data_IF_848324213848
#
_entry.id   IF_848324213848
#
_cell.length_a   1.000
_cell.length_b   1.000
_cell.length_c   1.000
_cell.angle_alpha   90.00
_cell.angle_beta   90.00
_cell.angle_gamma   90.00
#
_symmetry.space_group_name_H-M   'P 1'
#
loop_
_entity.id
_entity.type
_entity.pdbx_description
1 polymer ?
#
# COMPACT_ATOMS: atom_id res chain seq x y z
N UNK A 1 -1.33 -9.00 5.85
CA UNK A 1 -2.13 -9.40 7.37
C UNK A 1 -3.44 -8.94 6.44
N UNK A 2 -4.58 -10.00 7.22
CA UNK A 2 -5.69 -9.56 7.03
C UNK A 2 -6.72 -9.73 8.43
N UNK A 3 -7.60 -8.81 8.70
CA UNK A 3 -8.58 -9.04 9.54
C UNK A 3 -9.56 -7.49 9.85
N UNK A 4 -10.63 -7.70 10.58
CA UNK A 4 -11.59 -7.09 10.91
C UNK A 4 -10.80 -4.86 11.25
N UNK A 5 -11.78 -4.37 11.03
CA UNK A 5 -11.20 -3.14 11.54
C UNK A 5 -10.75 -3.01 13.24
N UNK A 6 -10.08 -2.57 13.96
CA UNK A 6 -9.48 -2.34 15.12
C UNK A 6 -9.26 -3.69 16.08
N UNK A 7 -8.55 -4.89 14.87
CA UNK A 7 -7.42 -6.08 15.41
C UNK A 7 -6.42 -6.19 15.17
N UNK A 8 -6.16 -4.56 15.37
CA UNK A 8 -4.32 -4.23 15.22
C UNK A 8 -3.60 -4.56 14.61
N UNK A 9 -3.90 -4.44 13.30
CA UNK A 9 -3.01 -4.69 12.23
C UNK A 9 -2.35 -3.50 11.89
N UNK A 10 -2.77 -2.26 12.12
CA UNK A 10 -2.11 -0.88 11.90
C UNK A 10 -1.01 -0.72 12.89
N UNK A 11 -0.67 -1.72 14.39
CA UNK A 11 0.09 -1.72 15.40
C UNK A 11 0.85 -2.83 15.23
N UNK A 12 0.32 -3.54 14.74
CA UNK A 12 1.48 -4.87 14.33
C UNK A 12 2.24 -4.60 12.92
N UNK A 13 1.65 -3.58 11.59
CA UNK A 13 1.85 -3.04 10.64
C UNK A 13 3.33 -1.85 11.29
N UNK A 14 3.21 -0.84 12.19
CA UNK A 14 4.13 -0.10 13.17
C UNK A 14 5.27 -0.84 13.53
N UNK A 15 4.59 -1.79 14.52
CA UNK A 15 6.45 -2.71 14.83
C UNK A 15 7.08 -3.23 13.92
N UNK A 16 6.30 -3.49 12.85
CA UNK A 16 7.77 -4.36 12.09
C UNK A 16 8.04 -3.01 11.19
N UNK A 17 7.78 -2.18 10.68
CA UNK A 17 8.31 -1.10 10.55
C UNK A 17 9.42 -0.33 11.30
N UNK A 18 9.26 -0.35 12.60
CA UNK A 18 9.91 0.25 13.44
C UNK A 18 10.95 -0.83 14.00
N UNK A 19 11.05 -1.83 13.75
CA UNK A 19 11.91 -3.27 14.05
C UNK A 19 12.74 -2.95 12.82
N UNK A 20 12.77 -2.49 11.62
CA UNK A 20 13.10 -2.99 10.30
C UNK A 20 14.84 -2.67 10.67
N UNK A 21 15.61 -3.33 10.20
CA UNK A 21 16.87 -3.15 9.86
C UNK A 21 17.14 -2.41 8.38
N UNK A 22 16.27 -2.42 7.42
CA UNK A 22 16.08 -1.99 6.23
C UNK A 22 15.53 -0.56 5.99
N UNK A 23 16.12 0.19 4.78
CA UNK A 23 14.80 1.17 4.74
C UNK A 23 13.42 1.33 4.77
N UNK A 24 12.76 1.60 5.21
CA UNK A 24 11.25 1.57 5.33
C UNK A 24 10.46 2.38 4.20
N UNK A 25 9.54 2.28 3.22
CA UNK A 25 8.80 3.20 2.52
C UNK A 25 7.31 2.83 3.01
N UNK A 26 6.54 3.70 3.78
CA UNK A 26 5.61 3.61 4.21
C UNK A 26 4.53 4.86 3.11
N UNK A 27 3.67 3.71 2.34
CA UNK A 27 3.16 3.98 1.14
C UNK A 27 1.91 5.41 1.49
N UNK A 28 1.22 5.33 2.80
CA UNK A 28 0.28 5.62 3.06
C UNK A 28 1.09 6.99 3.52
N UNK A 29 1.74 7.48 4.61
CA UNK A 29 2.01 8.76 4.47
C UNK A 29 2.90 9.60 3.61
N UNK A 30 3.63 8.86 2.53
CA UNK A 30 3.81 9.38 1.56
C UNK A 30 2.87 10.17 0.38
N UNK A 31 1.44 9.91 0.94
CA UNK A 31 0.35 10.45 0.48
C UNK A 31 -0.67 11.87 1.41
N UNK A 32 -0.50 11.17 2.63
CA UNK A 32 -0.48 11.92 3.75
C UNK A 32 -0.28 13.42 4.03
N UNK A 33 1.10 13.25 3.44
CA UNK A 33 1.90 14.41 3.95
C UNK A 33 2.18 15.07 2.41
N UNK A 34 1.31 14.89 0.90
CA UNK A 34 1.34 15.27 0.22
C UNK A 34 0.64 16.68 0.40
N UNK A 35 0.91 17.84 -0.62
CA UNK A 35 0.29 18.79 -1.17
C UNK A 35 -1.09 18.54 -1.79
N UNK A 36 -2.54 18.61 -1.40
CA UNK A 36 -3.57 18.68 -2.34
C UNK A 36 -3.44 19.35 -3.74
N UNK A 37 -3.01 20.24 -3.84
CA UNK A 37 -2.96 21.54 -5.08
C UNK A 37 -1.74 20.75 -5.91
N UNK A 38 -1.23 20.46 -5.57
CA UNK A 38 0.68 20.39 -6.46
C UNK A 38 0.37 19.39 -7.47
N UNK A 39 0.36 19.39 -8.47
CA UNK A 39 0.66 18.40 -9.66
C UNK A 39 0.85 17.46 -8.96
N UNK A 40 0.58 15.75 -9.32
CA UNK A 40 0.94 14.53 -9.16
C UNK A 40 2.75 14.59 -9.49
N UNK A 41 2.87 14.75 -10.50
CA UNK A 41 4.61 14.54 -11.44
C UNK A 41 5.39 15.09 -10.13
N UNK A 42 4.90 16.63 -9.69
CA UNK A 42 6.02 17.19 -8.87
C UNK A 42 6.45 16.48 -7.58
N UNK A 43 5.51 15.52 -7.05
CA UNK A 43 5.89 14.48 -6.14
C UNK A 43 6.52 13.75 -5.69
N UNK A 44 7.22 13.89 -7.28
CA UNK A 44 8.70 12.80 -7.70
C UNK A 44 10.28 13.28 -7.40
N UNK A 45 10.92 12.77 -7.22
CA UNK A 45 12.46 13.40 -7.28
C UNK A 45 13.24 12.31 -8.02
N UNK A 46 14.03 12.81 -8.93
CA UNK A 46 15.30 12.30 -9.61
C UNK A 46 14.51 12.36 -11.07
N UNK A 47 15.33 11.46 -12.18
CA UNK A 47 15.27 11.69 -13.46
C UNK A 47 13.78 11.15 -14.00
N UNK A 48 13.39 11.82 -15.03
CA UNK A 48 11.93 11.80 -15.14
C UNK A 48 11.81 10.43 -15.77
N UNK A 49 12.73 9.47 -16.77
CA UNK A 49 12.39 8.19 -17.56
C UNK A 49 11.82 7.48 -15.96
N UNK A 50 13.00 7.54 -14.60
CA UNK A 50 12.53 6.86 -13.89
C UNK A 50 11.64 7.00 -12.79
N UNK A 51 10.73 8.31 -12.93
CA UNK A 51 9.53 8.25 -12.61
C UNK A 51 8.60 8.10 -13.52
N UNK A 52 8.53 7.97 -14.90
CA UNK A 52 7.85 7.75 -15.80
C UNK A 52 7.98 6.10 -15.36
N UNK A 53 8.54 4.86 -15.19
CA UNK A 53 8.76 3.70 -14.78
C UNK A 53 7.88 3.60 -13.98
N UNK A 54 7.99 3.81 -12.44
CA UNK A 54 6.94 3.95 -11.65
C UNK A 54 6.09 4.18 -11.47
N UNK A 55 5.24 5.31 -12.50
CA UNK A 55 4.17 5.96 -12.65
C UNK A 55 3.26 4.69 -13.27
N UNK A 56 3.99 4.13 -14.77
CA UNK A 56 3.60 3.26 -15.84
C UNK A 56 3.57 1.35 -14.53
N UNK A 57 4.66 1.24 -13.50
CA UNK A 57 4.59 0.33 -12.83
C UNK A 57 3.23 0.05 -11.74
N UNK A 58 2.97 0.92 -11.51
CA UNK A 58 1.39 1.83 -10.53
C UNK A 58 0.32 1.50 -11.44
N UNK A 59 0.50 1.71 -12.59
CA UNK A 59 -1.11 1.62 -13.55
C UNK A 59 -1.30 2.91 -12.99
N UNK A 60 -0.39 4.12 -13.34
CA UNK A 60 -0.40 5.78 -14.17
C UNK A 60 0.25 6.16 -15.01
N UNK A 61 0.47 5.25 -16.15
CA UNK A 61 0.72 5.61 -17.51
C UNK A 61 0.02 6.78 -18.80
N UNK A 62 -0.49 7.76 -17.72
CA UNK A 62 -1.58 8.26 -18.87
C UNK A 62 -1.06 10.01 -18.51
N UNK A 63 -0.32 10.39 -19.48
CA UNK A 63 0.00 11.50 -19.24
C UNK A 63 -1.17 13.06 -18.93
N UNK A 64 -2.34 12.57 -19.13
CA UNK A 64 -3.27 13.24 -18.80
C UNK A 64 -3.63 13.57 -17.44
N UNK A 65 -2.79 12.50 -16.40
CA UNK A 65 -3.17 12.67 -15.38
C UNK A 65 -1.98 13.90 -14.52
N UNK A 66 -1.08 13.20 -15.33
CA UNK A 66 0.68 14.00 -14.10
C UNK A 66 0.63 15.42 -13.99
N UNK A 67 -0.35 16.29 -14.99
CA UNK A 67 -0.59 17.78 -14.60
C UNK A 67 -1.75 17.91 -13.83
N UNK A 68 -2.30 17.09 -12.85
CA UNK A 68 -3.64 17.29 -12.15
C UNK A 68 -2.62 17.14 -11.19
N UNK A 69 -3.44 17.57 -9.84
CA UNK A 69 -3.32 17.79 -8.71
C UNK A 69 -4.09 16.76 -7.96
N UNK A 70 -3.32 16.69 -6.01
CA UNK A 70 -3.55 15.62 -5.67
C UNK A 70 -5.08 15.56 -5.68
N UNK A 71 -5.47 16.64 -5.07
CA UNK A 71 -6.69 16.83 -4.94
C UNK A 71 -7.62 16.54 -6.03
N UNK A 72 -7.30 16.40 -7.08
CA UNK A 72 -8.06 15.93 -8.32
C UNK A 72 -8.46 14.34 -8.38
N UNK A 73 -7.58 13.58 -7.80
CA UNK A 73 -7.51 12.50 -8.22
C UNK A 73 -8.41 11.46 -7.41
N UNK A 74 -9.25 10.93 -8.21
CA UNK A 74 -10.19 8.87 -7.38
C UNK A 74 -9.04 8.82 -6.06
N UNK A 75 -9.65 8.07 -5.26
CA UNK A 75 -9.16 7.34 -4.45
C UNK A 75 -8.05 6.04 -4.94
N UNK A 76 -8.79 5.50 -6.19
CA UNK A 76 -8.17 4.11 -7.21
C UNK A 76 -6.40 5.51 -7.59
N UNK A 77 -7.24 6.61 -8.08
CA UNK A 77 -5.55 7.34 -8.82
C UNK A 77 -4.60 7.44 -7.73
N UNK A 78 -5.35 8.21 -6.67
CA UNK A 78 -4.46 8.50 -5.34
C UNK A 78 -3.56 7.04 -4.82
N UNK A 79 -4.01 6.12 -4.20
CA UNK A 79 -3.61 5.28 -4.02
C UNK A 79 -2.25 4.36 -5.00
N UNK A 80 -2.69 4.19 -6.23
CA UNK A 80 -1.93 4.13 -7.47
C UNK A 80 -0.88 5.27 -7.15
N UNK A 81 -1.13 6.72 -6.97
CA UNK A 81 0.00 7.52 -6.57
C UNK A 81 0.86 7.17 -5.76
N UNK A 82 0.60 6.49 -4.12
CA UNK A 82 1.08 6.03 -3.39
C UNK A 82 2.27 4.99 -3.92
N UNK A 83 1.84 3.95 -4.38
CA UNK A 83 2.67 2.81 -4.77
C UNK A 83 3.97 3.37 -5.76
N UNK A 84 3.48 4.58 -6.83
CA UNK A 84 4.36 4.94 -7.37
C UNK A 84 5.35 5.85 -6.70
N UNK A 85 5.31 6.47 -5.63
CA UNK A 85 6.16 6.83 -5.21
C UNK A 85 6.91 6.11 -4.23
N UNK A 86 6.32 4.93 -3.62
CA UNK A 86 6.65 3.99 -3.27
C UNK A 86 8.02 3.36 -3.65
N UNK A 87 7.67 2.80 -5.39
CA UNK A 87 8.48 2.54 -5.96
C UNK A 87 9.75 2.71 -6.51
N UNK A 88 9.59 4.48 -6.59
CA UNK A 88 10.38 5.26 -6.99
C UNK A 88 11.54 5.94 -5.43
N UNK A 89 11.03 5.68 -4.38
CA UNK A 89 11.79 5.33 -3.88
C UNK A 89 12.35 4.45 -3.01
N UNK A 90 12.04 2.79 -3.45
CA UNK A 90 12.60 1.62 -3.80
C UNK A 90 13.95 1.32 -4.30
N UNK A 91 13.58 2.42 -5.44
CA UNK A 91 14.94 2.16 -7.01
C UNK A 91 16.04 2.73 -6.34
N UNK A 92 16.28 3.34 -6.07
CA UNK A 92 17.67 3.38 -5.02
C UNK A 92 18.63 3.19 -4.31
N UNK A 93 17.67 1.48 -3.71
CA UNK A 93 18.20 1.12 -2.50
C UNK A 93 18.31 -0.38 -3.22
N UNK A 94 19.64 -0.72 -2.43
CA UNK A 94 19.61 -2.43 -1.64
C UNK A 94 18.65 -3.10 -1.59
N UNK A 95 17.79 -2.78 -0.72
CA UNK A 95 17.10 -3.39 0.22
C UNK A 95 16.05 -2.39 0.22
N UNK A 96 14.47 -2.60 0.72
CA UNK A 96 13.69 -1.89 1.15
C UNK A 96 12.17 -2.68 1.65
N UNK A 97 11.90 -2.40 3.07
CA UNK A 97 10.41 -2.31 3.08
C UNK A 97 9.63 -1.35 2.78
N UNK A 98 8.71 -1.77 2.23
CA UNK A 98 7.14 -1.23 1.89
C UNK A 98 6.16 -1.28 2.90
N UNK A 99 5.72 -0.63 3.58
CA UNK A 99 4.54 -0.93 4.43
C UNK A 99 3.49 -0.29 3.61
N UNK A 100 1.94 -1.01 3.45
CA UNK A 100 1.15 -0.41 3.16
C UNK A 100 -0.59 -0.94 3.63
N UNK A 101 -0.04 0.15 4.87
CA UNK A 101 -1.78 0.55 5.79
C UNK A 101 -3.32 0.50 4.81
N UNK A 102 -4.15 -0.12 5.22
CA UNK A 102 -5.18 -0.20 4.71
C UNK A 102 -5.49 0.03 3.40
N UNK A 103 -4.93 -1.32 2.95
CA UNK A 103 -4.47 -1.42 1.62
C UNK A 103 -5.62 -2.31 1.20
N UNK A 104 -6.20 -1.42 -0.60
CA UNK A 104 -7.61 -1.15 -0.96
C UNK A 104 -8.70 -1.23 -0.17
N UNK A 105 -8.54 -0.52 0.81
CA UNK A 105 -9.61 -0.57 2.02
C UNK A 105 -11.37 0.38 1.36
N UNK A 106 -10.38 1.53 0.33
CA UNK A 106 -12.11 1.98 -0.13
C UNK A 106 -12.29 1.74 -1.46
N UNK A 107 -11.40 1.22 -1.97
CA UNK A 107 -11.48 0.84 -3.68
C UNK A 107 -12.68 -0.24 -4.15
N UNK A 108 -13.46 0.17 -5.28
CA UNK A 108 -14.16 -1.44 -5.31
C UNK A 108 -13.31 -2.27 -5.84
N UNK A 109 -14.16 -3.42 -5.98
CA UNK A 109 -13.87 -5.00 -5.80
C UNK A 109 -12.61 -5.20 -7.20
N UNK A 110 -13.02 -4.58 -8.01
CA UNK A 110 -12.62 -4.61 -9.27
C UNK A 110 -11.54 -3.70 -9.41
N UNK A 111 -11.54 -2.86 -9.43
CA UNK A 111 -10.03 -1.76 -8.97
C UNK A 111 -9.21 -1.93 -7.86
N UNK A 112 -9.88 -2.78 -7.03
CA UNK A 112 -8.82 -3.31 -5.47
C UNK A 112 -8.24 -4.58 -5.98
N UNK A 113 -8.39 -5.44 -6.92
CA UNK A 113 -7.67 -6.83 -7.62
C UNK A 113 -7.02 -6.15 -8.81
N UNK A 114 -7.22 -5.21 -9.27
CA UNK A 114 -6.34 -5.04 -10.63
C UNK A 114 -5.28 -4.04 -9.65
N UNK A 115 -5.17 -3.20 -8.87
CA UNK A 115 -3.97 -2.61 -7.86
C UNK A 115 -3.00 -4.08 -7.39
N UNK A 116 -4.14 -5.06 -6.74
CA UNK A 116 -3.55 -5.99 -6.30
C UNK A 116 -2.89 -6.92 -6.76
N UNK A 117 -2.69 -7.11 -8.32
CA UNK A 117 -1.92 -7.30 -9.04
C UNK A 117 -0.61 -6.98 -9.69
N UNK A 118 -1.01 -5.76 -9.78
CA UNK A 118 -0.10 -4.85 -10.52
C UNK A 118 1.47 -4.89 -9.27
N UNK A 119 1.14 -4.60 -8.04
CA UNK A 119 1.81 -4.82 -6.59
C UNK A 119 2.51 -5.89 -7.02
N UNK A 120 1.81 -7.39 -6.91
CA UNK A 120 2.34 -8.83 -7.01
C UNK A 120 3.75 -8.88 -8.21
N UNK A 121 2.76 -8.13 -9.34
CA UNK A 121 3.79 -7.95 -10.31
C UNK A 121 5.01 -7.26 -10.40
N UNK A 122 5.02 -6.20 -9.85
CA UNK A 122 6.28 -5.30 -9.20
C UNK A 122 7.57 -5.88 -8.30
N UNK A 123 6.94 -6.45 -7.20
CA UNK A 123 7.12 -7.02 -6.08
C UNK A 123 8.02 -7.98 -7.10
N UNK A 124 7.75 -9.09 -7.14
CA UNK A 124 8.06 -10.53 -7.97
C UNK A 124 9.53 -10.17 -9.04
N UNK A 125 9.04 -8.48 -9.63
CA UNK A 125 10.68 -8.59 -10.18
C UNK A 125 11.54 -7.47 -9.40
N UNK A 126 11.43 -7.55 -8.22
CA UNK A 126 12.19 -6.91 -7.09
C UNK A 126 12.75 -7.47 -5.93
N UNK A 127 13.48 -8.22 -6.28
CA UNK A 127 14.22 -9.04 -5.78
C UNK A 127 14.54 -8.61 -3.83
N UNK A 128 15.10 -7.34 -4.14
CA UNK A 128 15.74 -6.63 -2.63
C UNK A 128 14.59 -5.68 -2.13
N UNK A 129 13.08 -6.03 -2.46
CA UNK A 129 11.70 -5.28 -2.14
C UNK A 129 10.87 -6.16 -0.78
N UNK A 130 10.74 -6.02 0.30
CA UNK A 130 9.33 -6.79 0.75
C UNK A 130 8.53 -5.55 1.08
N UNK A 131 7.82 -6.17 0.76
CA UNK A 131 6.07 -5.41 1.10
C UNK A 131 5.04 -6.04 2.11
N UNK A 132 4.57 -5.55 2.86
CA UNK A 132 3.66 -5.74 4.06
C UNK A 132 2.58 -4.84 3.93
N UNK A 133 1.33 -5.79 3.54
CA UNK A 133 -0.08 -5.23 3.23
C UNK A 133 -0.38 -5.61 4.52
N UNK A 134 -1.29 -4.20 5.08
CA UNK A 134 -2.59 -4.76 5.92
C UNK A 134 -4.11 -4.51 5.19
N UNK A 135 -4.64 -5.34 5.14
CA UNK A 135 -6.18 -5.37 4.78
C UNK A 135 -7.16 -5.44 5.11
N UNK A 136 -8.11 -5.02 5.19
CA UNK A 136 -9.34 -5.89 5.57
C UNK A 136 -10.11 -6.47 4.52
N UNK A 137 -9.53 -6.83 3.44
CA UNK A 137 -10.16 -7.29 2.24
C UNK A 137 -9.58 -8.98 2.24
N UNK A 138 -9.90 -9.71 2.98
CA UNK A 138 -9.48 -11.03 2.49
C UNK A 138 -9.58 -11.99 1.40
N UNK A 139 -10.14 -11.28 0.82
CA UNK A 139 -10.27 -11.81 -1.31
C UNK A 139 -9.24 -11.24 -2.20
N UNK A 140 -8.58 -10.01 -1.39
CA UNK A 140 -7.08 -9.72 -1.98
C UNK A 140 -6.41 -10.98 -1.93
N UNK A 141 -6.30 -12.06 -1.37
CA UNK A 141 -4.94 -12.64 -1.44
C UNK A 141 -5.09 -13.84 -2.95
N UNK A 142 -6.04 -13.89 -3.36
CA UNK A 142 -6.27 -14.07 -4.27
C UNK A 142 -5.68 -13.34 -5.83
N UNK A 143 -5.45 -12.17 -5.55
CA UNK A 143 -4.92 -11.53 -6.32
C UNK A 143 -3.18 -10.25 -6.22
N UNK A 144 -2.99 -10.55 -4.95
CA UNK A 144 -2.07 -10.55 -4.09
C UNK A 144 -0.62 -11.45 -4.13
N UNK A 145 -1.37 -12.90 -3.62
CA UNK A 145 -0.46 -14.39 -4.30
C UNK A 145 0.65 -13.98 -3.54
N UNK A 146 0.07 -13.57 -1.86
CA UNK A 146 1.56 -13.09 -0.84
C UNK A 146 2.42 -14.35 -0.17
N UNK A 147 3.66 -14.16 -0.35
CA UNK A 147 4.56 -15.26 0.38
C UNK A 147 4.19 -15.61 1.44
N UNK A 148 3.95 -15.29 2.69
CA UNK A 148 3.17 -15.00 3.88
C UNK A 148 1.87 -14.54 4.16
N UNK A 149 0.67 -14.93 4.20
CA UNK A 149 -0.04 -14.55 5.41
C UNK A 149 -0.18 -14.80 6.35
N UNK A 150 -0.75 -13.42 7.14
CA UNK A 150 -1.28 -13.19 8.39
C UNK A 150 -2.45 -13.06 9.02
N UNK A 151 -2.94 -13.93 9.58
CA UNK A 151 -4.80 -13.52 10.03
C UNK A 151 -4.35 -13.09 11.43
N UNK A 152 -4.78 -11.50 11.66
CA UNK A 152 -4.96 -11.22 13.04
C UNK A 152 -5.74 -12.22 14.10
N UNK A 153 -5.93 -12.43 15.09
CA UNK A 153 -6.65 -13.21 15.81
C UNK A 153 -7.81 -12.25 16.13
N UNK A 154 -8.57 -12.87 16.30
CA UNK A 154 -10.33 -12.26 16.72
C UNK A 154 -10.36 -12.64 17.67
N UNK A 155 -10.07 -11.47 19.05
CA UNK A 155 -10.66 -11.94 20.04
C UNK A 155 -12.11 -11.72 19.80
N UNK A 156 -12.77 -12.54 20.10
CA UNK A 156 -13.91 -12.85 20.46
C UNK A 156 -14.01 -12.48 21.86
N UNK A 157 -14.57 -10.96 22.38
CA UNK A 157 -15.21 -10.64 23.89
C UNK A 157 -15.92 -11.58 23.90
N UNK A 158 -15.68 -12.66 24.44
CA UNK A 158 -16.14 -13.72 25.17
C UNK A 158 -17.15 -12.60 26.26
N UNK A 159 -18.04 -12.26 26.05
CA UNK A 159 -19.87 -12.17 26.64
C UNK A 159 -19.83 -12.96 27.71
N UNK A 160 -18.92 -13.02 28.87
CA UNK A 160 -19.22 -13.62 30.03
C UNK A 160 -20.68 -13.18 30.65
N UNK A 161 -21.66 -13.92 29.66
CA UNK A 161 -23.29 -13.67 30.70
C UNK A 161 -22.92 -14.47 31.41
N UNK A 162 -22.82 -14.46 32.44
CA UNK A 162 -23.43 -14.57 33.68
C UNK A 162 -23.69 -16.40 33.71
N UNK A 163 -23.21 -17.07 34.26
CA UNK A 163 -23.82 -18.08 35.12
C UNK A 163 -24.78 -17.21 36.94
N UNK A 164 -26.16 -17.17 36.25
CA UNK A 164 -26.75 -16.78 37.67
C UNK A 164 -28.28 -17.78 37.08
N UNK A 165 -28.55 -18.87 37.37
CA UNK A 165 -30.12 -19.26 38.75
C UNK A 165 -30.03 -20.29 38.31
#
# INVERSE_FOLDING_TARGET
MTGPSGCGKTTLLRAIADTATTPVVDGAALLRDAPGDRPMLDLFAGPLPEVLRSLAAAGLAEPRLWARSVAELSDGQRLRLGLALAMARTHCRARSLVVLDEFCSTLDRVTARGVARTLRRWASGHPGVLVVCATAHDDLASSLLPDLALQAPFEETRDARTDRS
#
